data_IF_753078856767
#
_entry.id   IF_753078856767
#
_cell.length_a   1.000
_cell.length_b   1.000
_cell.length_c   1.000
_cell.angle_alpha   90.00
_cell.angle_beta   90.00
_cell.angle_gamma   90.00
#
_symmetry.space_group_name_H-M   'P 1'
#
loop_
_entity.id
_entity.type
_entity.pdbx_description
1 polymer ?
#
# COMPACT_ATOMS: atom_id res chain seq x y z
N UNK A 1 8.83 0.24 30.89
CA UNK A 1 9.94 -0.90 31.27
C UNK A 1 10.69 -0.45 29.32
N UNK A 2 11.69 -0.50 29.27
CA UNK A 2 12.76 0.04 28.21
C UNK A 2 12.15 -0.72 27.00
N UNK A 3 11.52 0.02 26.04
CA UNK A 3 11.13 -0.47 24.41
C UNK A 3 12.04 -1.53 24.17
N UNK A 4 13.50 -1.15 23.90
CA UNK A 4 14.22 -1.62 22.91
C UNK A 4 15.21 -3.05 24.25
N UNK A 5 14.49 -2.89 25.00
CA UNK A 5 15.25 -3.84 25.95
C UNK A 5 15.26 -5.56 25.18
N UNK A 6 16.30 -6.13 25.31
CA UNK A 6 16.64 -7.54 24.08
C UNK A 6 15.61 -8.34 24.68
N UNK A 7 15.08 -9.10 23.80
CA UNK A 7 14.15 -10.42 24.37
C UNK A 7 14.69 -11.43 23.78
N UNK A 8 14.90 -12.75 24.70
CA UNK A 8 15.37 -13.67 24.57
C UNK A 8 17.01 -13.30 24.31
N UNK A 9 18.06 -12.28 24.76
CA UNK A 9 19.22 -11.70 24.59
C UNK A 9 19.18 -11.17 22.79
N UNK A 10 18.66 -11.22 22.49
CA UNK A 10 17.98 -10.50 20.82
C UNK A 10 17.71 -9.54 20.91
N UNK A 11 18.72 -8.41 20.74
CA UNK A 11 18.18 -7.10 20.31
C UNK A 11 17.69 -7.05 19.12
N UNK A 12 16.83 -5.16 19.42
CA UNK A 12 16.40 -5.31 17.92
C UNK A 12 17.11 -5.06 16.55
N UNK A 13 18.19 -4.37 16.87
CA UNK A 13 19.51 -4.90 15.26
C UNK A 13 19.20 -6.41 14.90
N UNK A 14 19.78 -7.28 15.95
CA UNK A 14 20.23 -8.36 15.88
C UNK A 14 18.59 -9.19 15.20
N UNK A 15 17.69 -8.61 15.80
CA UNK A 15 16.50 -9.03 14.96
C UNK A 15 16.09 -9.00 14.01
N UNK A 16 16.66 -7.65 13.83
CA UNK A 16 16.46 -6.89 11.93
C UNK A 16 17.31 -8.08 11.02
N UNK A 17 18.58 -8.10 11.39
CA UNK A 17 19.93 -8.93 10.47
C UNK A 17 19.06 -9.90 10.40
N UNK A 18 18.89 -10.50 11.60
CA UNK A 18 18.14 -12.41 11.45
C UNK A 18 17.34 -12.46 10.69
N UNK A 19 16.18 -11.61 10.88
CA UNK A 19 14.69 -11.10 9.86
C UNK A 19 15.80 -11.37 8.19
N UNK A 20 16.22 -10.13 7.73
CA UNK A 20 17.31 -10.06 6.63
C UNK A 20 17.62 -11.80 5.81
N UNK A 21 18.36 -12.19 7.03
CA UNK A 21 18.55 -13.83 6.62
C UNK A 21 17.64 -14.06 6.38
N UNK A 22 16.66 -14.58 7.13
CA UNK A 22 15.41 -15.67 6.41
C UNK A 22 14.43 -14.89 5.52
N UNK A 23 14.48 -13.91 5.01
CA UNK A 23 14.03 -13.19 3.85
C UNK A 23 13.57 -14.30 2.58
N UNK A 24 12.40 -14.33 2.27
CA UNK A 24 12.05 -15.29 1.38
C UNK A 24 12.17 -16.74 2.00
N UNK A 25 12.40 -17.03 2.91
CA UNK A 25 11.84 -18.45 3.36
C UNK A 25 10.65 -18.14 4.34
N UNK A 26 9.79 -19.22 3.94
CA UNK A 26 8.73 -20.14 4.54
C UNK A 26 8.95 -20.88 5.39
N UNK A 27 9.89 -21.96 4.91
CA UNK A 27 9.85 -23.24 5.94
C UNK A 27 10.61 -23.03 7.26
N UNK A 28 9.51 -23.33 8.27
CA UNK A 28 9.67 -22.73 9.44
C UNK A 28 10.88 -24.05 9.92
N UNK A 29 11.34 -25.08 9.61
CA UNK A 29 12.54 -25.96 10.03
C UNK A 29 13.98 -24.90 9.62
N UNK A 30 13.84 -24.64 8.23
CA UNK A 30 14.94 -24.09 7.49
C UNK A 30 15.22 -22.37 8.22
N UNK A 31 14.24 -21.63 8.60
CA UNK A 31 14.29 -20.56 9.21
C UNK A 31 14.88 -21.06 10.71
N UNK A 32 14.75 -22.02 11.56
CA UNK A 32 14.74 -22.49 12.42
C UNK A 32 16.63 -22.62 12.24
N UNK A 33 17.01 -23.53 11.11
CA UNK A 33 18.51 -24.02 11.23
C UNK A 33 19.36 -22.03 10.45
N UNK A 34 18.48 -21.69 9.94
CA UNK A 34 19.52 -19.94 9.29
C UNK A 34 19.75 -19.31 10.89
N UNK A 35 18.86 -19.58 11.78
CA UNK A 35 18.98 -18.27 13.14
C UNK A 35 19.87 -19.29 13.77
N UNK A 36 19.61 -20.56 14.16
CA UNK A 36 20.90 -21.63 14.66
C UNK A 36 22.07 -21.67 14.69
N UNK A 37 22.35 -21.68 13.03
CA UNK A 37 23.77 -21.24 12.48
C UNK A 37 24.22 -19.88 12.66
N UNK A 38 23.77 -18.88 13.03
CA UNK A 38 23.95 -17.57 13.53
C UNK A 38 24.20 -17.60 15.11
N UNK A 39 23.85 -18.77 15.94
CA UNK A 39 24.28 -19.00 17.32
C UNK A 39 23.54 -18.46 17.74
N UNK A 40 21.83 -18.10 17.54
CA UNK A 40 20.52 -18.27 18.34
C UNK A 40 19.84 -19.63 18.47
N UNK A 41 19.08 -19.77 19.84
CA UNK A 41 18.39 -21.09 20.05
C UNK A 41 16.98 -20.86 18.86
N UNK A 42 16.60 -21.83 18.67
CA UNK A 42 15.03 -21.94 18.22
C UNK A 42 14.36 -21.43 19.18
N UNK A 43 14.00 -21.64 20.37
CA UNK A 43 13.62 -20.93 21.88
C UNK A 43 13.41 -19.50 21.71
N UNK A 44 14.88 -19.26 21.96
CA UNK A 44 15.26 -17.77 21.79
C UNK A 44 14.30 -17.02 20.55
N UNK A 45 14.37 -17.38 19.44
CA UNK A 45 13.95 -17.04 18.28
C UNK A 45 12.65 -17.01 18.18
N UNK A 46 12.06 -17.68 18.73
CA UNK A 46 10.58 -18.14 18.91
C UNK A 46 10.26 -16.83 19.98
N UNK A 47 10.32 -16.95 20.66
CA UNK A 47 10.47 -15.91 21.88
C UNK A 47 10.74 -14.60 21.71
N UNK A 48 11.66 -13.91 21.02
CA UNK A 48 11.48 -12.90 20.56
C UNK A 48 11.29 -12.43 19.45
N UNK A 49 10.62 -13.20 18.42
CA UNK A 49 9.51 -13.17 17.34
C UNK A 49 8.64 -12.80 17.93
N UNK A 50 7.92 -13.43 19.10
CA UNK A 50 6.71 -13.32 19.53
C UNK A 50 6.76 -11.65 20.40
N UNK A 51 7.89 -11.39 20.95
CA UNK A 51 7.98 -10.27 22.15
C UNK A 51 7.98 -8.92 20.93
N UNK A 52 9.04 -8.96 20.20
CA UNK A 52 9.07 -8.02 19.17
C UNK A 52 7.60 -7.48 18.42
N UNK A 53 6.74 -8.83 18.02
CA UNK A 53 5.69 -8.70 17.20
C UNK A 53 4.94 -7.78 18.38
N UNK A 54 4.53 -8.60 19.68
CA UNK A 54 3.50 -8.09 20.53
C UNK A 54 4.19 -6.07 20.87
N UNK A 55 5.71 -5.98 21.20
CA UNK A 55 5.93 -4.88 20.74
C UNK A 55 5.57 -3.43 20.09
N UNK A 56 5.78 -4.25 18.60
CA UNK A 56 5.39 -3.12 17.84
C UNK A 56 3.70 -3.30 17.65
N UNK A 57 3.37 -4.67 17.90
CA UNK A 57 1.32 -4.10 18.46
C UNK A 57 0.81 -3.12 19.75
N UNK A 58 2.33 -2.84 20.40
CA UNK A 58 1.70 -1.77 21.68
C UNK A 58 1.65 -1.01 21.23
N UNK A 59 -0.11 -0.09 21.90
CA UNK A 59 -0.27 1.11 21.34
C UNK A 59 0.12 2.27 22.62
N UNK A 60 0.14 1.41 23.36
CA UNK A 60 1.19 2.33 24.38
C UNK A 60 2.24 2.44 23.96
N UNK A 61 3.05 1.94 23.15
CA UNK A 61 4.29 2.09 22.84
C UNK A 61 4.36 3.57 20.88
N UNK A 62 3.34 3.65 20.79
CA UNK A 62 3.25 4.19 19.58
C UNK A 62 3.66 3.95 19.05
N UNK A 63 3.71 2.86 18.07
CA UNK A 63 4.81 1.98 17.04
C UNK A 63 6.01 2.59 16.56
N UNK A 64 6.69 3.07 17.67
CA UNK A 64 8.26 3.52 18.05
C UNK A 64 9.69 2.80 17.76
N UNK A 65 9.02 1.29 18.33
CA UNK A 65 9.52 -0.13 17.44
C UNK A 65 9.63 -0.43 16.81
N UNK A 66 8.12 -0.52 15.56
CA UNK A 66 8.03 -0.67 14.34
C UNK A 66 9.07 0.60 13.67
N UNK A 67 8.73 1.83 13.97
CA UNK A 67 9.71 2.93 13.45
C UNK A 67 11.07 3.08 13.38
N UNK A 68 11.65 2.19 14.36
CA UNK A 68 13.13 1.82 14.62
C UNK A 68 13.75 0.86 13.76
N UNK A 69 12.74 -0.24 14.20
CA UNK A 69 13.11 -1.61 12.69
C UNK A 69 13.33 -1.33 11.81
N UNK A 70 12.65 -0.55 10.90
CA UNK A 70 12.10 -0.46 9.28
C UNK A 70 14.02 -0.37 9.08
N UNK A 71 14.28 1.15 9.25
CA UNK A 71 15.73 1.27 8.93
C UNK A 71 16.67 0.44 9.19
N UNK A 72 16.69 -0.36 10.47
CA UNK A 72 17.54 -1.52 11.11
C UNK A 72 17.68 -2.78 10.08
N UNK A 73 16.20 -3.24 9.22
CA UNK A 73 16.02 -3.94 8.64
C UNK A 73 16.47 -3.88 7.29
N UNK A 74 16.37 -2.71 6.72
CA UNK A 74 16.68 -2.11 5.29
C UNK A 74 18.34 -1.75 5.01
N UNK A 75 18.81 -1.63 6.74
CA UNK A 75 20.69 -2.11 6.67
C UNK A 75 21.14 -3.11 6.56
N UNK A 76 20.15 -3.95 7.35
CA UNK A 76 20.67 -5.42 7.19
C UNK A 76 20.71 -6.17 5.57
N UNK A 77 19.30 -5.70 4.99
CA UNK A 77 18.95 -6.41 3.69
C UNK A 77 20.31 -5.95 2.67
N UNK A 78 20.32 -4.66 2.76
CA UNK A 78 21.35 -3.66 1.99
C UNK A 78 23.03 -4.75 2.32
N UNK A 79 23.28 -5.05 3.96
CA UNK A 79 24.12 -5.68 3.89
C UNK A 79 24.62 -6.99 3.27
N UNK A 80 23.37 -8.15 3.56
CA UNK A 80 23.32 -9.40 2.86
C UNK A 80 23.63 -8.69 1.85
N UNK A 81 23.00 -8.43 0.81
CA UNK A 81 23.19 -8.10 -0.38
C UNK A 81 24.73 -8.01 -1.29
N UNK A 82 25.52 -6.88 0.08
CA UNK A 82 26.69 -6.68 -0.62
C UNK A 82 27.90 -7.31 -0.20
N UNK A 83 27.64 -8.63 0.89
CA UNK A 83 27.85 -9.86 1.03
C UNK A 83 27.82 -10.85 0.05
N UNK A 84 26.70 -10.85 -0.40
CA UNK A 84 26.03 -12.28 -1.79
C UNK A 84 27.23 -12.08 -2.88
N UNK A 85 27.66 -10.88 -3.06
CA UNK A 85 28.49 -10.36 -4.60
C UNK A 85 27.60 -10.27 -5.63
N UNK A 86 25.82 -10.58 -5.62
CA UNK A 86 24.78 -10.48 -6.02
C UNK A 86 24.80 -8.74 -6.76
N UNK A 87 25.01 -8.03 -7.61
CA UNK A 87 24.65 -6.98 -7.70
C UNK A 87 22.88 -6.25 -7.69
N UNK A 88 23.23 -5.61 -6.66
CA UNK A 88 21.19 -4.75 -6.06
C UNK A 88 20.43 -5.07 -7.23
N UNK A 89 19.57 -5.58 -7.45
CA UNK A 89 18.48 -5.52 -8.25
C UNK A 89 18.26 -4.35 -8.69
N UNK A 90 18.07 -3.80 -9.59
CA UNK A 90 17.47 -2.90 -10.25
C UNK A 90 16.22 -2.23 -11.53
N UNK A 91 15.93 -1.57 -11.57
CA UNK A 91 14.87 -1.30 -12.50
C UNK A 91 14.25 -0.10 -12.77
N UNK A 92 13.97 0.17 -14.10
CA UNK A 92 13.60 1.88 -14.34
C UNK A 92 12.43 2.09 -13.46
N UNK A 93 12.07 3.11 -14.01
CA UNK A 93 10.59 4.08 -13.34
C UNK A 93 9.93 3.73 -13.97
N UNK A 94 10.05 3.15 -15.47
CA UNK A 94 8.41 2.57 -15.98
C UNK A 94 8.29 0.82 -16.03
N UNK A 95 9.47 0.45 -15.51
CA UNK A 95 9.62 -1.24 -15.27
C UNK A 95 8.90 -1.20 -13.83
N UNK A 96 9.03 -0.45 -13.01
CA UNK A 96 8.44 -0.61 -11.77
C UNK A 96 7.17 0.10 -11.32
N UNK A 97 6.42 0.84 -12.50
CA UNK A 97 5.21 1.10 -12.56
C UNK A 97 4.80 0.04 -13.47
N UNK A 98 4.83 -0.80 -13.79
CA UNK A 98 4.76 -2.13 -14.99
C UNK A 98 4.34 -3.24 -13.63
N UNK A 99 5.19 -3.32 -12.82
CA UNK A 99 5.22 -4.25 -11.76
C UNK A 99 4.42 -3.90 -10.70
N UNK A 100 4.09 -2.65 -10.32
CA UNK A 100 3.19 -2.09 -9.32
C UNK A 100 1.88 -2.09 -10.23
N UNK A 101 1.63 -2.15 -11.38
CA UNK A 101 0.44 -1.87 -11.50
C UNK A 101 0.34 -3.28 -11.90
N UNK A 102 0.86 -4.59 -12.18
CA UNK A 102 0.61 -6.04 -12.21
C UNK A 102 0.39 -6.18 -10.78
N UNK A 103 0.63 -6.41 -9.86
CA UNK A 103 0.51 -5.99 -8.34
C UNK A 103 -0.46 -5.83 -8.16
N UNK A 104 -1.38 -4.86 -8.24
CA UNK A 104 -2.80 -4.26 -8.53
C UNK A 104 -3.43 -5.17 -9.21
N UNK A 105 -3.34 -5.73 -10.38
CA UNK A 105 -4.22 -6.51 -11.32
C UNK A 105 -4.36 -7.55 -11.05
N UNK A 106 -3.29 -8.21 -10.68
CA UNK A 106 -3.38 -10.12 -10.29
C UNK A 106 -2.77 -10.29 -8.90
N UNK A 107 -2.66 -9.30 -8.33
CA UNK A 107 -2.27 -9.72 -6.51
C UNK A 107 -0.66 -9.68 -6.97
N UNK A 108 -0.05 -9.58 -5.33
CA UNK A 108 1.79 -9.85 -5.40
C UNK A 108 2.07 -11.22 -5.92
N UNK A 109 1.03 -12.25 -5.23
CA UNK A 109 1.52 -13.56 -6.08
C UNK A 109 1.86 -13.43 -6.86
N UNK A 110 0.56 -13.46 -7.84
CA UNK A 110 0.75 -13.16 -9.28
C UNK A 110 1.48 -12.55 -9.98
N UNK A 111 1.86 -11.61 -10.00
CA UNK A 111 3.39 -10.39 -10.08
C UNK A 111 4.39 -11.10 -10.02
N UNK A 112 4.69 -11.54 -8.40
CA UNK A 112 6.22 -12.30 -8.17
C UNK A 112 5.94 -13.51 -9.72
N UNK A 113 5.17 -14.32 -9.54
CA UNK A 113 5.66 -15.58 -10.27
C UNK A 113 5.04 -14.94 -11.88
N UNK A 114 4.90 -13.83 -12.66
CA UNK A 114 5.09 -13.25 -13.46
C UNK A 114 6.71 -12.68 -14.00
N UNK A 115 6.82 -12.32 -13.19
CA UNK A 115 8.31 -11.22 -13.05
C UNK A 115 9.04 -12.57 -12.41
N UNK A 116 9.03 -13.48 -12.16
CA UNK A 116 10.16 -14.85 -11.78
C UNK A 116 10.73 -14.07 -10.61
N UNK A 117 10.46 -13.55 -9.35
CA UNK A 117 11.06 -12.83 -8.46
C UNK A 117 10.67 -13.33 -7.29
N UNK A 118 11.16 -13.34 -6.39
CA UNK A 118 11.02 -13.51 -4.96
C UNK A 118 10.58 -12.20 -4.62
N UNK A 119 9.87 -12.31 -2.87
CA UNK A 119 9.37 -11.62 -2.19
C UNK A 119 10.55 -10.41 -1.80
N UNK A 120 11.84 -10.91 -1.54
CA UNK A 120 12.90 -10.31 -1.22
C UNK A 120 13.38 -9.14 -2.46
N UNK A 121 13.41 -9.73 -3.47
CA UNK A 121 13.83 -9.03 -4.63
C UNK A 121 12.39 -7.65 -5.08
N UNK A 122 11.81 -7.96 -4.94
CA UNK A 122 10.50 -7.15 -4.92
C UNK A 122 10.54 -6.21 -3.49
N UNK A 123 10.91 -6.64 -2.78
CA UNK A 123 10.90 -5.53 -1.08
C UNK A 123 11.94 -4.42 -1.39
N UNK A 124 13.39 -5.19 -1.71
CA UNK A 124 14.32 -3.85 -2.35
C UNK A 124 14.15 -3.14 -3.27
N UNK A 125 13.69 -3.51 -4.65
CA UNK A 125 12.99 -3.06 -5.80
C UNK A 125 12.22 -1.71 -5.53
N UNK A 126 11.27 -1.91 -4.63
CA UNK A 126 10.11 -1.10 -4.11
C UNK A 126 10.57 -0.16 -2.89
N UNK A 127 11.41 -0.91 -2.07
CA UNK A 127 12.42 -0.29 -0.99
C UNK A 127 12.85 1.35 -2.02
N UNK A 128 13.63 0.77 -3.15
CA UNK A 128 14.49 1.56 -3.90
C UNK A 128 13.97 3.02 -4.26
N UNK A 129 12.30 2.70 -5.06
CA UNK A 129 11.17 3.79 -5.68
C UNK A 129 10.86 4.46 -4.70
N UNK A 130 10.31 3.73 -3.15
CA UNK A 130 9.94 4.47 -2.47
C UNK A 130 10.69 5.68 -1.78
N UNK A 131 11.85 5.49 -1.84
CA UNK A 131 12.91 6.38 -1.26
C UNK A 131 13.04 7.80 -2.36
N UNK A 132 13.08 7.41 -4.06
CA UNK A 132 13.36 8.18 -4.82
C UNK A 132 11.34 8.99 -5.05
N UNK A 133 10.87 8.44 -5.27
CA UNK A 133 9.70 8.65 -5.37
C UNK A 133 9.17 10.29 -5.03
N UNK A 134 9.33 10.48 -3.71
CA UNK A 134 8.65 11.41 -3.09
C UNK A 134 9.68 12.86 -2.74
N UNK A 135 10.84 12.66 -2.90
CA UNK A 135 11.92 13.31 -3.14
C UNK A 135 12.20 13.74 -4.65
N UNK A 136 11.62 13.55 -6.06
CA UNK A 136 11.52 13.89 -7.15
C UNK A 136 10.37 14.13 -7.97
N UNK A 137 10.53 15.02 -8.27
CA UNK A 137 8.74 15.62 -9.01
C UNK A 137 8.54 14.90 -10.29
N UNK A 138 9.47 14.76 -10.75
CA UNK A 138 9.30 13.89 -11.92
C UNK A 138 8.32 12.70 -11.99
N UNK A 139 8.74 12.32 -11.03
CA UNK A 139 7.94 10.82 -10.49
C UNK A 139 5.96 10.71 -9.75
N UNK A 140 5.81 12.08 -9.68
CA UNK A 140 4.69 12.96 -8.96
C UNK A 140 3.39 12.03 -9.94
N UNK A 141 3.37 11.76 -11.10
CA UNK A 141 2.01 10.86 -12.21
C UNK A 141 2.20 9.70 -11.46
N UNK A 142 3.16 8.81 -10.30
CA UNK A 142 3.07 7.42 -10.04
C UNK A 142 2.12 6.65 -9.93
N UNK A 143 1.18 6.88 -9.12
CA UNK A 143 -0.05 6.42 -8.86
C UNK A 143 -0.83 6.39 -10.13
N UNK A 144 -0.84 7.49 -10.89
CA UNK A 144 -2.37 7.48 -11.58
C UNK A 144 -1.44 6.52 -13.14
N UNK A 145 -0.16 6.60 -12.94
CA UNK A 145 0.58 5.53 -13.63
C UNK A 145 0.09 3.80 -13.71
N UNK A 146 0.69 3.99 -12.24
CA UNK A 146 0.02 2.44 -11.51
C UNK A 146 -1.27 2.03 -11.80
N UNK A 147 -2.43 2.91 -11.65
CA UNK A 147 -3.31 2.91 -12.05
C UNK A 147 -3.79 2.38 -13.42
N UNK A 148 -3.81 3.26 -14.58
CA UNK A 148 -3.56 3.16 -15.91
C UNK A 148 -2.94 1.84 -16.09
N UNK A 149 -1.69 1.09 -15.60
CA UNK A 149 -1.33 -0.12 -15.97
C UNK A 149 -2.26 -1.22 -15.05
N UNK A 150 -2.59 -1.15 -14.29
CA UNK A 150 -3.69 -1.97 -13.78
C UNK A 150 -4.99 -2.23 -14.42
N UNK A 151 -5.32 -0.86 -15.14
CA UNK A 151 -6.54 -1.43 -15.60
C UNK A 151 -6.25 -2.15 -16.85
N UNK A 152 -5.47 -1.31 -17.63
CA UNK A 152 -4.77 -2.28 -19.23
C UNK A 152 -4.94 -3.53 -18.86
N UNK A 153 -4.09 -4.14 -17.32
CA UNK A 153 -4.28 -5.54 -17.32
C UNK A 153 -5.22 -6.06 -17.20
N UNK A 154 -6.21 -5.74 -16.44
CA UNK A 154 -7.19 -6.34 -16.03
C UNK A 154 -8.32 -6.29 -17.65
N UNK A 155 -8.20 -5.33 -18.10
CA UNK A 155 -8.91 -5.06 -19.55
C UNK A 155 -8.16 -6.64 -20.14
N UNK A 156 -7.42 -7.37 -20.22
CA UNK A 156 -6.75 -8.41 -21.00
C UNK A 156 -5.37 -7.88 -20.94
N UNK A 157 -5.05 -7.00 -21.01
CA UNK A 157 -3.73 -7.32 -21.34
C UNK A 157 -2.20 -7.83 -20.61
N UNK A 158 -1.37 -8.18 -21.31
CA UNK A 158 -0.38 -9.04 -20.52
C UNK A 158 0.34 -8.01 -19.57
N UNK A 159 0.91 -8.25 -18.46
CA UNK A 159 1.85 -7.64 -17.58
C UNK A 159 3.34 -7.06 -18.12
N UNK A 160 3.80 -5.85 -18.68
CA UNK A 160 4.93 -5.20 -19.08
C UNK A 160 6.31 -5.67 -19.04
N UNK A 161 6.95 -6.21 -19.90
CA UNK A 161 8.40 -7.03 -19.58
C UNK A 161 8.71 -5.83 -18.54
N UNK A 162 10.22 -6.41 -17.96
CA UNK A 162 10.62 -5.64 -17.13
C UNK A 162 12.49 -6.36 -16.85
N UNK A 163 13.16 -5.76 -17.09
CA UNK A 163 14.61 -6.01 -17.48
C UNK A 163 15.31 -6.02 -16.16
N UNK A 164 15.41 -7.04 -14.95
CA UNK A 164 15.90 -7.00 -13.15
C UNK A 164 17.14 -6.98 -13.61
N UNK A 165 17.91 -5.97 -13.33
CA UNK A 165 19.99 -6.22 -13.48
C UNK A 165 20.32 -5.67 -14.64
N UNK A 166 19.45 -5.27 -15.56
CA UNK A 166 19.62 -4.65 -16.92
C UNK A 166 20.19 -2.97 -16.42
N UNK A 167 21.52 -2.52 -16.51
CA UNK A 167 21.68 -1.32 -16.41
C UNK A 167 21.04 -0.98 -17.66
N UNK A 168 20.86 0.64 -17.61
CA UNK A 168 19.57 1.73 -18.17
C UNK A 168 19.18 1.11 -20.05
N UNK A 169 18.30 0.93 -19.93
CA UNK A 169 18.00 0.35 -21.64
C UNK A 169 18.22 1.25 -22.23
N UNK A 170 18.99 0.71 -23.05
CA UNK A 170 19.17 1.53 -24.47
C UNK A 170 17.77 2.03 -25.11
N UNK A 171 17.59 2.84 -24.82
CA UNK A 171 16.02 3.89 -25.27
C UNK A 171 16.00 2.55 -26.77
N UNK A 172 15.00 1.88 -26.62
CA UNK A 172 14.60 0.76 -27.98
C UNK A 172 14.07 2.29 -28.72
N UNK A 173 14.24 2.97 -29.95
CA UNK A 173 13.61 3.12 -30.75
C UNK A 173 12.48 3.18 -30.66
N UNK A 174 11.02 3.77 -30.44
CA UNK A 174 9.97 3.46 -30.40
C UNK A 174 9.97 3.53 -32.54
N UNK A 175 9.20 2.38 -33.09
CA UNK A 175 9.40 2.91 -34.48
C UNK A 175 8.23 3.86 -34.77
N UNK A 176 8.87 4.85 -35.18
CA UNK A 176 8.14 6.15 -35.84
C UNK A 176 6.42 5.68 -36.87
N UNK A 177 5.43 5.52 -35.72
CA UNK A 177 4.23 5.59 -36.95
C UNK A 177 4.68 6.74 -38.05
N UNK A 178 4.68 5.87 -38.75
CA UNK A 178 4.92 6.63 -40.03
C UNK A 178 3.72 7.19 -40.73
N UNK A 179 3.74 8.60 -40.33
CA UNK A 179 2.59 9.54 -41.04
C UNK A 179 1.78 8.95 -41.58
N UNK A 180 0.92 8.52 -41.55
CA UNK A 180 -0.32 8.50 -42.82
C UNK A 180 -0.44 10.17 -43.23
N UNK A 181 -0.86 10.22 -44.95
CA UNK A 181 -0.83 11.31 -45.88
C UNK A 181 -2.09 11.92 -45.29
N UNK A 182 -2.46 13.02 -45.55
CA UNK A 182 -4.37 13.48 -45.26
C UNK A 182 -4.98 13.73 -46.26
N UNK A 183 -5.81 12.81 -45.44
CA UNK A 183 -7.41 12.18 -46.10
C UNK A 183 -8.40 13.40 -46.26
N UNK A 184 -8.29 14.07 -47.05
CA UNK A 184 -9.45 14.61 -47.74
C UNK A 184 -10.81 15.51 -46.98
N UNK A 185 -10.72 16.78 -46.83
CA UNK A 185 -12.21 17.87 -46.53
C UNK A 185 -13.24 16.88 -47.15
N UNK A 186 -14.16 16.73 -46.01
CA UNK A 186 -15.38 15.67 -46.49
C UNK A 186 -16.34 16.50 -45.61
N UNK A 187 -17.38 17.20 -46.50
CA UNK A 187 -18.57 18.23 -45.68
C UNK A 187 -19.02 17.74 -44.57
N UNK A 188 -19.61 19.19 -43.71
CA UNK A 188 -20.40 19.15 -43.12
C UNK A 188 -21.98 18.77 -43.26
N UNK A 189 -22.49 17.05 -42.66
CA UNK A 189 -23.90 16.88 -42.86
C UNK A 189 -24.40 17.62 -41.69
N UNK A 190 -25.67 18.52 -41.67
CA UNK A 190 -26.26 18.72 -40.80
C UNK A 190 -27.21 18.00 -40.81
N UNK A 191 -26.94 17.69 -38.84
CA UNK A 191 -28.62 17.14 -38.77
C UNK A 191 -29.33 17.76 -37.45
N UNK A 192 -30.67 17.42 -38.11
CA UNK A 192 -32.00 18.35 -38.02
C UNK A 192 -31.99 17.87 -36.20
N UNK A 193 -32.19 18.95 -36.01
CA UNK A 193 -32.72 19.30 -34.34
C UNK A 193 -34.44 18.67 -34.03
N UNK A 194 -34.44 17.18 -33.07
CA UNK A 194 -35.91 17.09 -32.25
C UNK A 194 -36.27 17.50 -31.43
N UNK A 195 -37.11 18.32 -31.03
CA UNK A 195 -38.01 19.00 -30.14
C UNK A 195 -38.25 17.73 -28.86
N UNK A 196 -37.42 18.23 -27.78
CA UNK A 196 -38.27 17.18 -26.42
C UNK A 196 -39.55 18.00 -26.09
N UNK A 197 -40.44 17.53 -25.44
CA UNK A 197 -41.78 18.06 -24.74
C UNK A 197 -41.30 18.14 -23.13
N UNK A 198 -41.34 19.05 -23.15
CA UNK A 198 -41.42 19.92 -21.62
C UNK A 198 -43.35 19.08 -20.78
N UNK A 199 -42.67 18.28 -19.89
CA UNK A 199 -43.93 17.23 -19.18
C UNK A 199 -43.86 18.50 -17.35
N UNK A 200 -45.04 18.67 -17.19
CA UNK A 200 -45.14 19.93 -16.04
C UNK A 200 -45.01 19.40 -14.54
N UNK A 201 -44.71 20.34 -13.49
CA UNK A 201 -44.84 20.40 -11.81
C UNK A 201 -46.16 19.60 -11.94
N UNK A 202 -45.91 18.82 -10.90
CA UNK A 202 -46.84 18.79 -9.83
C UNK A 202 -46.50 18.81 -8.62
N UNK A 203 -47.16 19.71 -7.94
CA UNK A 203 -47.26 20.15 -6.17
C UNK A 203 -48.02 19.43 -5.69
N UNK A 204 -46.54 19.10 -4.30
CA UNK A 204 -46.93 17.76 -3.28
C UNK A 204 -46.96 18.40 -1.69
N UNK A 205 -48.24 18.56 -0.99
CA UNK A 205 -48.22 19.42 0.21
C UNK A 205 -47.70 19.15 1.36
N UNK A 206 -47.28 20.25 2.37
CA UNK A 206 -46.76 20.41 3.50
C UNK A 206 -46.62 19.47 4.47
N UNK A 207 -45.68 19.01 4.84
CA UNK A 207 -45.38 18.11 5.96
C UNK A 207 -45.62 18.83 7.69
N UNK A 208 -46.26 18.72 8.78
CA UNK A 208 -46.19 19.50 9.81
C UNK A 208 -44.41 18.88 10.93
N UNK A 209 -44.45 19.98 11.68
CA UNK A 209 -42.95 19.73 12.53
C UNK A 209 -42.87 18.97 13.33
N UNK A 210 -42.03 18.24 13.55
CA UNK A 210 -41.57 17.21 14.66
C UNK A 210 -41.32 18.18 15.91
N UNK A 211 -41.40 17.73 17.43
CA UNK A 211 -40.47 18.40 18.10
C UNK A 211 -39.30 18.09 18.20
N UNK A 212 -38.52 19.03 18.59
CA UNK A 212 -36.94 18.64 18.85
C UNK A 212 -36.60 18.30 20.34
N UNK A 213 -36.19 16.98 20.25
CA UNK A 213 -35.31 16.55 21.48
C UNK A 213 -34.14 16.95 21.95
N UNK A 214 -33.78 17.86 22.87
CA UNK A 214 -32.84 18.32 23.44
C UNK A 214 -31.79 17.01 24.10
N UNK A 215 -30.69 17.18 23.35
CA UNK A 215 -29.96 16.31 23.66
C UNK A 215 -28.63 16.85 23.77
N UNK A 216 -28.04 17.72 25.18
CA UNK A 216 -26.88 18.01 25.65
C UNK A 216 -26.06 16.85 25.97
N UNK A 217 -24.88 16.79 25.13
CA UNK A 217 -23.53 16.58 25.52
C UNK A 217 -22.51 16.48 24.05
N UNK A 218 -21.53 17.19 24.69
CA UNK A 218 -20.71 17.46 24.09
C UNK A 218 -19.84 16.65 23.43
N UNK A 219 -19.52 15.54 22.73
CA UNK A 219 -18.53 14.11 22.06
C UNK A 219 -18.02 14.75 21.53
N UNK A 220 -17.35 16.24 21.22
CA UNK A 220 -16.18 16.33 19.98
C UNK A 220 -14.77 16.16 21.16
N UNK A 221 -14.35 16.00 21.57
CA UNK A 221 -12.95 15.17 22.03
C UNK A 221 -12.33 14.41 20.52
N UNK A 222 -11.94 15.38 19.40
CA UNK A 222 -11.65 15.46 18.67
C UNK A 222 -10.00 14.19 19.03
N UNK A 223 -9.84 13.06 18.48
CA UNK A 223 -8.79 12.29 18.76
C UNK A 223 -7.64 13.07 18.70
N UNK A 224 -6.46 13.56 19.56
CA UNK A 224 -5.29 14.12 19.54
C UNK A 224 -4.72 13.22 18.57
N UNK A 225 -3.44 14.12 17.43
CA UNK A 225 -2.53 13.35 16.73
C UNK A 225 -1.88 12.32 17.47
N UNK A 226 -1.97 11.89 18.57
CA UNK A 226 -0.81 10.70 18.94
C UNK A 226 -2.38 9.61 18.60
N UNK A 227 -3.50 10.01 18.71
CA UNK A 227 -4.31 8.58 18.44
C UNK A 227 -4.43 7.72 16.85
N UNK A 228 -3.96 8.89 15.98
CA UNK A 228 -4.20 8.30 14.79
C UNK A 228 -2.73 7.68 14.28
N UNK A 229 -1.38 7.85 15.05
CA UNK A 229 -0.38 7.30 14.69
C UNK A 229 -0.66 5.70 15.51
N UNK A 230 -0.92 5.88 17.27
CA UNK A 230 -1.81 4.95 18.16
C UNK A 230 -2.13 3.40 16.95
N UNK A 231 -3.38 3.83 15.80
CA UNK A 231 -4.05 3.07 15.30
C UNK A 231 -3.18 2.63 14.23
N UNK A 232 -2.36 3.47 13.80
CA UNK A 232 -1.46 2.92 12.60
C UNK A 232 -0.63 1.93 13.07
N UNK A 233 0.09 2.30 14.10
CA UNK A 233 0.91 1.18 15.13
C UNK A 233 -0.10 -0.53 15.18
N UNK A 234 -1.33 -0.01 15.30
CA UNK A 234 -2.23 -1.15 15.88
C UNK A 234 -2.39 -2.59 14.54
N UNK A 235 -2.08 -1.67 13.21
CA UNK A 235 -2.58 -2.35 11.69
C UNK A 235 -1.23 -3.02 10.98
N UNK A 236 0.15 -2.12 11.32
CA UNK A 236 1.24 -2.90 11.40
C UNK A 236 1.77 -3.96 11.84
N UNK A 237 1.39 -3.69 13.37
CA UNK A 237 1.67 -4.90 14.05
C UNK A 237 0.58 -6.31 13.96
N UNK A 238 -0.63 -6.20 13.76
CA UNK A 238 -1.61 -7.36 13.46
C UNK A 238 -0.75 -7.76 12.12
N UNK A 239 -0.50 -7.31 10.90
CA UNK A 239 0.35 -8.16 9.71
C UNK A 239 1.64 -8.59 10.31
N UNK A 240 2.06 -7.94 11.38
CA UNK A 240 3.63 -8.52 12.16
C UNK A 240 3.68 -9.93 12.74
N UNK A 241 2.22 -9.81 13.18
CA UNK A 241 1.46 -11.50 14.07
C UNK A 241 1.51 -12.38 12.62
N UNK A 242 0.60 -11.75 11.72
CA UNK A 242 0.28 -13.30 10.64
C UNK A 242 1.69 -13.57 10.08
N UNK A 243 2.41 -12.41 9.41
CA UNK A 243 3.87 -12.39 8.55
C UNK A 243 4.90 -13.00 9.73
N UNK A 244 4.91 -13.13 10.71
CA UNK A 244 5.51 -14.27 11.87
C UNK A 244 5.77 -15.77 12.24
N UNK A 245 4.11 -15.91 11.63
CA UNK A 245 3.86 -17.00 11.45
C UNK A 245 3.93 -17.84 10.02
N UNK A 246 3.57 -16.76 8.91
CA UNK A 246 3.72 -16.87 7.66
C UNK A 246 4.90 -16.83 6.68
N UNK A 247 5.78 -16.25 7.37
CA UNK A 247 7.04 -15.82 6.77
C UNK A 247 7.06 -14.36 6.41
N UNK A 248 8.20 -13.50 6.77
CA UNK A 248 8.43 -12.13 6.24
C UNK A 248 8.18 -11.68 5.07
N UNK A 249 7.22 -12.48 4.24
CA UNK A 249 6.80 -11.56 2.97
C UNK A 249 5.60 -11.04 3.07
N UNK A 250 4.84 -11.60 4.09
CA UNK A 250 3.35 -11.00 4.24
C UNK A 250 3.78 -9.56 4.82
N UNK A 251 5.02 -9.23 6.04
CA UNK A 251 5.58 -7.89 6.03
C UNK A 251 5.25 -6.98 5.07
N UNK A 252 5.80 -7.62 4.10
CA UNK A 252 5.75 -6.80 2.50
C UNK A 252 4.49 -5.97 2.15
N UNK A 253 3.84 -7.09 2.50
CA UNK A 253 2.27 -6.69 2.32
C UNK A 253 1.55 -5.91 3.15
N UNK A 254 1.59 -6.05 3.99
CA UNK A 254 1.82 -4.77 6.00
C UNK A 254 1.93 -3.35 5.65
N UNK A 255 2.87 -3.44 5.41
CA UNK A 255 3.77 -2.05 4.40
C UNK A 255 3.17 -1.93 3.19
N UNK A 256 3.03 -2.27 2.63
CA UNK A 256 2.55 -1.76 1.26
C UNK A 256 0.70 -1.81 0.92
N UNK A 257 -0.07 -2.21 2.40
CA UNK A 257 -1.10 -1.66 2.66
C UNK A 257 -1.19 -0.16 3.51
N UNK A 258 -0.41 0.30 3.61
CA UNK A 258 0.13 2.09 3.62
C UNK A 258 -0.62 3.38 2.89
N UNK A 259 -1.09 2.76 1.94
CA UNK A 259 -1.96 3.63 1.21
C UNK A 259 -2.86 4.51 2.02
N UNK A 260 -4.02 3.23 2.77
CA UNK A 260 -4.79 4.17 3.64
C UNK A 260 -4.57 3.53 5.34
N UNK A 261 -4.44 4.75 5.97
CA UNK A 261 -4.17 4.96 7.35
C UNK A 261 -5.28 5.76 8.29
N UNK A 262 -5.58 5.72 9.53
CA UNK A 262 -6.48 6.85 9.69
C UNK A 262 -5.64 8.38 9.67
N UNK A 263 -6.29 9.20 9.75
CA UNK A 263 -5.84 10.53 9.41
C UNK A 263 -5.89 10.71 7.84
N UNK A 264 -5.47 9.36 6.60
CA UNK A 264 -5.63 9.60 5.55
C UNK A 264 -6.63 10.85 4.81
N UNK A 265 -6.34 11.27 4.08
CA UNK A 265 -7.10 11.80 3.31
C UNK A 265 -7.72 10.80 1.74
N UNK A 266 -8.71 10.76 1.55
CA UNK A 266 -9.64 9.94 1.04
C UNK A 266 -10.70 10.52 0.47
N UNK A 267 -10.77 10.68 -1.10
CA UNK A 267 -12.07 10.17 -1.61
C UNK A 267 -13.28 9.04 -2.00
N UNK A 268 -14.11 9.45 -1.36
CA UNK A 268 -15.54 7.57 -0.95
C UNK A 268 -16.24 8.33 -2.58
N UNK A 269 -16.12 7.27 -3.35
CA UNK A 269 -16.94 7.30 -4.54
C UNK A 269 -18.65 6.36 -3.71
N UNK A 270 -19.22 7.40 -4.18
CA UNK A 270 -20.91 7.18 -3.62
C UNK A 270 -22.03 6.31 -4.41
N UNK A 271 -23.14 5.64 -4.11
CA UNK A 271 -23.98 4.78 -5.58
C UNK A 271 -24.35 6.10 -6.52
N UNK A 272 -24.45 7.50 -6.05
CA UNK A 272 -24.53 8.03 -7.74
C UNK A 272 -23.47 8.56 -8.24
N UNK A 273 -22.03 7.86 -7.92
CA UNK A 273 -21.13 8.25 -9.35
C UNK A 273 -20.12 9.28 -8.59
N UNK A 274 -20.48 10.23 -7.86
CA UNK A 274 -19.61 11.30 -7.02
C UNK A 274 -18.78 10.81 -5.91
N UNK A 275 -17.89 11.27 -6.31
CA UNK A 275 -16.59 11.59 -5.49
C UNK A 275 -16.84 12.67 -3.97
N UNK A 276 -16.43 12.17 -3.06
CA UNK A 276 -16.81 13.16 -1.93
C UNK A 276 -15.36 12.79 -1.08
N UNK A 277 -14.91 13.89 -0.72
CA UNK A 277 -13.63 14.14 0.60
C UNK A 277 -13.74 13.76 1.52
N UNK A 278 -13.45 12.97 2.23
CA UNK A 278 -13.16 12.36 3.68
C UNK A 278 -11.72 12.39 4.40
N UNK A 279 -11.49 11.80 5.86
CA UNK A 279 -10.72 11.65 6.34
C UNK A 279 -10.82 10.17 6.98
N UNK A 280 -9.96 9.12 6.53
CA UNK A 280 -10.03 7.67 7.01
C UNK A 280 -9.78 8.05 8.73
N UNK A 281 -10.72 7.60 9.60
CA UNK A 281 -10.87 7.44 11.00
C UNK A 281 -10.35 6.55 11.68
N UNK A 282 -11.00 5.15 11.10
CA UNK A 282 -10.64 3.74 11.58
C UNK A 282 -10.60 2.43 10.05
N UNK A 283 -9.89 1.88 10.45
CA UNK A 283 -9.67 0.65 9.13
C UNK A 283 -10.54 -0.84 9.93
N UNK A 284 -11.17 -1.46 9.04
CA UNK A 284 -11.72 -2.86 9.58
C UNK A 284 -11.65 -4.02 8.48
N UNK A 285 -11.94 -5.07 8.54
CA UNK A 285 -11.60 -5.77 7.69
C UNK A 285 -12.58 -5.75 6.01
N UNK A 286 -12.41 -5.17 4.73
CA UNK A 286 -12.81 -4.57 3.89
C UNK A 286 -13.93 -3.37 4.38
N UNK A 287 -13.55 -2.65 5.41
CA UNK A 287 -14.34 -1.25 4.89
C UNK A 287 -13.45 -0.36 5.92
N UNK A 288 -13.61 1.23 5.11
CA UNK A 288 -13.17 1.89 6.38
C UNK A 288 -14.18 2.92 6.52
N UNK A 289 -13.82 3.24 8.41
CA UNK A 289 -14.56 4.28 8.57
C UNK A 289 -14.14 5.85 8.28
N UNK A 290 -14.80 6.48 7.69
CA UNK A 290 -14.20 7.91 6.87
C UNK A 290 -15.32 8.86 7.66
N UNK A 291 -14.31 10.22 8.11
CA UNK A 291 -15.19 11.29 8.07
C UNK A 291 -15.36 12.46 7.06
N UNK A 292 -16.44 12.40 6.65
CA UNK A 292 -16.63 13.08 5.71
C UNK A 292 -16.55 14.49 6.22
N UNK A 293 -16.31 15.32 4.89
CA UNK A 293 -16.47 16.94 4.63
C UNK A 293 -17.27 17.66 5.61
N UNK A 294 -18.61 16.79 5.59
CA UNK A 294 -19.68 17.62 6.15
C UNK A 294 -19.86 17.40 7.59
N UNK A 295 -18.82 16.55 8.16
CA UNK A 295 -18.67 15.85 9.90
C UNK A 295 -19.64 14.86 9.76
N UNK A 296 -19.99 14.15 9.21
CA UNK A 296 -20.88 12.87 9.05
C UNK A 296 -19.54 11.67 9.04
N UNK A 297 -19.96 10.68 9.42
CA UNK A 297 -19.10 9.25 9.81
C UNK A 297 -19.91 8.36 9.55
N UNK A 298 -19.16 7.30 8.12
CA UNK A 298 -19.63 6.27 8.25
C UNK A 298 -19.07 4.99 7.68
N UNK A 299 -19.03 3.50 8.08
CA UNK A 299 -18.08 2.73 7.21
C UNK A 299 -18.51 2.72 6.03
N UNK A 300 -17.65 2.33 5.05
CA UNK A 300 -17.57 2.63 3.24
C UNK A 300 -16.66 1.44 3.15
N UNK A 301 -17.37 0.92 1.68
CA UNK A 301 -16.61 -0.05 1.44
C UNK A 301 -15.08 0.04 1.17
N UNK A 302 -14.07 -1.16 1.05
CA UNK A 302 -12.58 -0.53 1.17
C UNK A 302 -12.29 0.09 -0.54
N UNK A 303 -13.45 -0.72 -1.44
CA UNK A 303 -13.26 -0.20 -2.74
C UNK A 303 -14.09 0.78 -3.25
N UNK A 304 -14.70 1.56 -2.45
CA UNK A 304 -15.24 2.83 -3.17
C UNK A 304 -14.60 3.82 -2.19
N UNK A 305 -13.05 3.40 -1.70
CA UNK A 305 -12.13 4.25 -0.61
C UNK A 305 -11.19 4.49 -1.71
N UNK A 306 -10.66 6.14 -2.51
CA UNK A 306 -9.85 5.87 -3.02
C UNK A 306 -8.51 6.97 -2.25
N UNK A 307 -7.07 6.96 -2.09
CA UNK A 307 -6.61 7.69 -1.53
C UNK A 307 -6.14 9.25 -2.27
N UNK A 308 -6.01 10.59 -1.59
CA UNK A 308 -5.84 11.72 -2.33
C UNK A 308 -4.53 11.94 -2.33
#
# INVERSE_FOLDING_TARGET
MDPYAPIAGISLERYAELGADITGVTDKEEIARIVEAKGVARADWDAAVTGWTARMQDMSLMGQVATAYMPLYQAALARKQASSGQAKPTVTFEEYVGMAGAAAAIGYEGMLGYYKIDGATWTLLAGDWNAKIPTSPQYMSYGMLVEQESARIRAGGMPRPVQIGGGAPQQQAQPQQQAQPPQGYGAPQQQPAQPQPYAQQGYGAPQPPQPQQAWGQNPYAQPSPDQAFLNQAGHAANAFAGAAAAGFGALGQAFNSAVMSPGSRVMVTWSDGNRYPGTVAQLASGQVYVTMSDGRQLWVPQHLVSVV
#
